data_IF_360666164403
#
_entry.id   IF_360666164403
#
_cell.length_a   1.000
_cell.length_b   1.000
_cell.length_c   1.000
_cell.angle_alpha   90.00
_cell.angle_beta   90.00
_cell.angle_gamma   90.00
#
_symmetry.space_group_name_H-M   'P 1'
#
loop_
_entity.id
_entity.type
_entity.pdbx_description
1 polymer ?
#
# COMPACT_ATOMS: atom_id res chain seq x y z
N UNK A 1 -17.43 1.65 -11.99
CA UNK A 1 -16.93 2.22 -10.99
C UNK A 1 -15.38 1.59 -10.43
N UNK A 2 -14.51 2.30 -10.55
CA UNK A 2 -13.18 1.15 -10.15
C UNK A 2 -12.78 1.70 -8.59
N UNK A 3 -12.98 0.32 -8.39
CA UNK A 3 -12.30 0.83 -7.03
C UNK A 3 -11.12 0.80 -6.37
N UNK A 4 -10.74 1.40 -5.75
CA UNK A 4 -9.57 1.52 -5.05
C UNK A 4 -8.14 0.47 -5.10
N UNK A 5 -9.05 -0.96 -4.42
CA UNK A 5 -8.16 -2.33 -4.83
C UNK A 5 -7.96 -2.34 -6.25
N UNK A 6 -9.05 -2.35 -6.88
CA UNK A 6 -8.89 -2.65 -8.55
C UNK A 6 -7.75 -1.85 -8.86
N UNK A 7 -7.89 -0.33 -8.88
CA UNK A 7 -6.73 0.57 -9.15
C UNK A 7 -4.84 0.13 -8.67
N UNK A 8 -5.06 -0.14 -7.33
CA UNK A 8 -3.81 -0.35 -6.96
C UNK A 8 -3.88 -1.62 -7.42
N UNK A 9 -3.90 -2.86 -7.93
CA UNK A 9 -3.98 -4.19 -8.26
C UNK A 9 -3.66 -4.24 -9.63
N UNK A 10 -4.02 -2.96 -10.40
CA UNK A 10 -3.62 -2.67 -11.76
C UNK A 10 -2.15 -1.65 -11.73
N UNK A 11 -1.97 -0.94 -10.64
CA UNK A 11 -0.39 -0.92 -10.23
C UNK A 11 0.54 -1.70 -10.44
N UNK A 12 0.12 -2.92 -9.86
CA UNK A 12 0.89 -3.77 -9.36
C UNK A 12 1.12 -4.06 -7.81
N UNK A 13 0.30 -3.35 -6.77
CA UNK A 13 0.14 -3.27 -5.93
C UNK A 13 -0.34 -4.60 -5.12
N UNK A 14 -0.32 -5.45 -4.04
CA UNK A 14 -0.97 -6.12 -3.17
C UNK A 14 -1.60 -6.10 -2.21
N UNK A 15 -2.83 -6.36 -1.80
CA UNK A 15 -3.11 -6.50 -0.13
C UNK A 15 -2.44 -7.50 1.56
N UNK A 16 -1.70 -8.29 -0.06
CA UNK A 16 -0.59 -9.14 1.16
C UNK A 16 1.20 -9.13 0.57
N UNK A 17 2.06 -8.66 1.62
CA UNK A 17 3.64 -8.76 1.27
C UNK A 17 4.36 -9.70 1.80
N UNK A 18 5.65 -10.40 0.73
CA UNK A 18 5.68 -11.19 1.75
C UNK A 18 7.29 -10.33 2.65
N UNK A 19 7.51 -10.96 3.88
CA UNK A 19 8.59 -10.60 4.55
C UNK A 19 10.05 -11.02 3.90
N UNK A 20 11.33 -10.46 4.58
CA UNK A 20 12.59 -11.15 3.53
C UNK A 20 12.67 -12.58 4.28
N UNK A 21 11.73 -13.19 5.00
CA UNK A 21 12.10 -14.67 5.30
C UNK A 21 10.77 -15.66 4.34
N UNK A 22 10.38 -14.94 3.34
CA UNK A 22 9.21 -15.59 2.84
C UNK A 22 7.79 -15.65 3.77
N UNK A 23 7.39 -15.44 4.60
CA UNK A 23 6.37 -14.96 4.94
C UNK A 23 5.32 -14.29 4.41
N UNK A 24 4.01 -15.07 4.64
CA UNK A 24 2.92 -13.56 3.87
C UNK A 24 2.33 -13.13 5.16
N UNK A 25 2.03 -11.51 4.64
CA UNK A 25 1.52 -10.75 6.02
C UNK A 25 0.69 -9.84 5.00
N UNK A 26 -0.62 -10.17 5.73
CA UNK A 26 -1.56 -9.29 5.08
C UNK A 26 -2.18 -7.65 5.74
N UNK A 27 -2.22 -6.82 4.73
CA UNK A 27 -2.19 -5.33 5.47
C UNK A 27 -3.08 -4.67 5.62
N UNK A 28 -3.85 -5.45 5.67
CA UNK A 28 -5.78 -5.20 5.88
C UNK A 28 -6.21 -4.32 4.99
N UNK A 29 -7.35 -3.31 5.83
CA UNK A 29 -8.19 -2.43 4.85
C UNK A 29 -7.16 -1.48 4.19
N UNK A 30 -7.37 -0.58 3.15
CA UNK A 30 -7.49 0.33 2.66
C UNK A 30 -5.29 0.23 2.37
N UNK A 31 -4.83 -0.92 2.97
CA UNK A 31 -3.55 -0.97 2.80
C UNK A 31 -2.86 -1.43 1.83
N UNK A 32 -1.97 -1.29 0.80
CA UNK A 32 -1.53 -1.88 -0.41
C UNK A 32 0.00 -1.87 0.12
N UNK A 33 0.48 -3.17 -0.37
CA UNK A 33 1.97 -3.10 -0.82
C UNK A 33 2.24 -3.48 -2.06
N UNK A 34 3.98 -3.29 -1.98
CA UNK A 34 4.82 -3.63 -3.69
C UNK A 34 6.29 -3.40 -3.26
N UNK A 35 6.83 -4.35 -4.00
CA UNK A 35 7.76 -4.59 -4.17
C UNK A 35 8.63 -3.67 -5.40
N UNK A 36 9.64 -2.62 -5.32
CA UNK A 36 9.33 -1.88 -6.34
C UNK A 36 10.76 -1.06 -5.88
N UNK A 37 11.38 -0.87 -7.31
CA UNK A 37 12.80 0.11 -7.34
C UNK A 37 12.43 1.38 -7.09
N UNK A 38 11.51 1.95 -7.65
CA UNK A 38 10.85 3.50 -7.37
C UNK A 38 11.54 3.96 -5.90
N UNK A 39 11.48 4.90 -6.01
CA UNK A 39 11.72 5.96 -4.85
C UNK A 39 10.43 6.24 -4.13
N UNK A 40 10.32 6.64 -3.03
CA UNK A 40 9.15 6.98 -2.21
C UNK A 40 8.24 8.50 -2.53
N UNK A 41 9.21 9.12 -3.31
CA UNK A 41 8.11 10.27 -3.70
C UNK A 41 7.64 9.34 -4.99
N UNK A 42 8.27 9.06 -5.96
CA UNK A 42 7.68 8.41 -7.00
C UNK A 42 6.83 7.20 -7.09
N UNK A 43 7.14 6.86 -5.94
CA UNK A 43 5.43 5.76 -5.42
C UNK A 43 4.58 6.96 -4.91
N UNK A 44 4.87 7.58 -4.21
CA UNK A 44 3.40 8.49 -3.74
C UNK A 44 2.76 8.74 -4.73
N UNK A 45 3.66 9.64 -6.14
CA UNK A 45 2.90 10.43 -7.18
C UNK A 45 1.78 9.21 -7.37
N UNK A 46 2.52 8.17 -7.87
CA UNK A 46 2.02 7.54 -8.42
C UNK A 46 0.65 6.76 -7.70
N UNK A 47 0.51 6.09 -6.52
CA UNK A 47 -0.70 5.97 -5.58
C UNK A 47 -1.65 7.58 -5.40
N UNK A 48 -1.29 8.27 -4.92
CA UNK A 48 -2.44 9.64 -5.29
C UNK A 48 -3.08 9.64 -6.18
N UNK A 49 -2.19 9.63 -7.78
CA UNK A 49 -2.77 10.02 -9.33
C UNK A 49 -3.80 8.71 -9.15
N UNK A 50 -3.35 7.17 -8.98
CA UNK A 50 -4.25 6.28 -9.16
C UNK A 50 -5.80 6.36 -8.01
N UNK A 51 -5.54 6.62 -6.51
CA UNK A 51 -6.21 6.81 -6.00
C UNK A 51 -7.04 8.05 -6.21
N UNK A 52 -7.03 9.16 -6.59
CA UNK A 52 -7.39 10.47 -7.38
C UNK A 52 -8.32 9.93 -8.18
N UNK A 53 -8.16 8.92 -9.40
CA UNK A 53 -8.85 8.37 -10.50
C UNK A 53 -9.85 7.57 -9.52
N UNK A 54 -9.28 6.75 -8.38
CA UNK A 54 -10.58 5.63 -8.13
C UNK A 54 -11.63 6.40 -6.92
N UNK A 55 -11.26 7.19 -6.24
CA UNK A 55 -11.77 7.89 -5.26
C UNK A 55 -12.85 9.14 -5.31
N UNK A 56 -12.20 9.51 -7.07
CA UNK A 56 -12.76 11.03 -7.30
C UNK A 56 -11.76 11.90 -6.75
N UNK A 57 -11.48 12.04 -5.18
CA UNK A 57 -10.84 12.73 -4.38
C UNK A 57 -9.39 12.52 -4.13
N UNK A 58 -8.67 13.52 -3.87
CA UNK A 58 -7.08 13.10 -3.57
C UNK A 58 -7.11 12.62 -1.96
N UNK A 59 -6.25 11.55 -1.68
CA UNK A 59 -6.14 10.37 -0.60
C UNK A 59 -5.23 11.55 -0.11
N UNK A 60 -5.43 10.95 1.14
CA UNK A 60 -4.21 11.09 2.23
C UNK A 60 -3.26 9.79 1.92
N UNK A 61 -2.12 9.95 1.47
CA UNK A 61 -0.87 8.33 1.46
C UNK A 61 -0.11 8.63 2.30
N UNK A 62 0.35 7.34 3.27
CA UNK A 62 0.93 7.49 4.01
C UNK A 62 2.11 6.29 3.47
N UNK A 63 2.97 5.96 3.35
CA UNK A 63 4.05 5.45 2.53
C UNK A 63 4.93 4.82 4.29
N UNK A 64 5.29 4.02 4.58
CA UNK A 64 6.03 3.11 5.40
C UNK A 64 6.63 1.90 4.77
N UNK A 65 7.51 1.25 5.26
CA UNK A 65 8.01 0.37 4.73
C UNK A 65 7.28 -0.92 5.25
N UNK A 66 7.69 -2.44 4.98
CA UNK A 66 6.59 -3.27 5.67
C UNK A 66 7.00 -3.89 6.87
N UNK A 67 8.52 -3.63 7.25
CA UNK A 67 8.88 -3.91 8.74
C UNK A 67 8.01 -2.83 9.76
N UNK A 68 8.28 -1.78 9.90
CA UNK A 68 7.82 -0.53 10.45
C UNK A 68 6.70 -0.74 10.46
N UNK A 69 5.59 -1.01 8.86
CA UNK A 69 4.21 -1.44 9.43
C UNK A 69 3.55 -2.31 10.07
N UNK A 70 4.46 -3.72 9.88
CA UNK A 70 3.81 -4.70 11.38
C UNK A 70 4.37 -4.41 12.17
N UNK A 71 5.57 -3.19 12.44
CA UNK A 71 5.98 -3.18 14.03
C UNK A 71 4.83 -2.11 14.53
N UNK A 72 4.25 -1.24 13.65
CA UNK A 72 3.13 -0.37 14.49
C UNK A 72 1.82 -1.33 14.72
N UNK A 73 1.34 -2.00 13.39
CA UNK A 73 0.54 -3.14 13.46
C UNK A 73 0.03 -4.01 14.93
N UNK A 74 1.50 -4.77 15.25
CA UNK A 74 1.53 -5.03 16.40
C UNK A 74 1.81 -4.49 17.23
N UNK A 75 1.90 -2.65 17.73
CA UNK A 75 1.65 -2.41 18.96
C UNK A 75 0.12 -1.73 18.85
N UNK A 76 -0.69 -1.81 17.82
CA UNK A 76 -1.94 -1.61 17.96
C UNK A 76 -3.36 -2.29 18.21
N UNK A 77 -2.78 -3.78 18.95
CA UNK A 77 -3.57 -4.65 19.41
C UNK A 77 -3.21 -5.05 20.88
N UNK A 78 -2.77 -3.94 21.38
CA UNK A 78 -2.29 -3.96 22.53
C UNK A 78 -2.85 -2.84 23.65
#
# INVERSE_FOLDING_TARGET
>A
MLTLTGAMTSGGFSTTLMDDKGNPHELGTNSFGIVTTLTQEDLKQQVIAAGESALEQTPDVTLTTLDDFLRDAARSTE
#
